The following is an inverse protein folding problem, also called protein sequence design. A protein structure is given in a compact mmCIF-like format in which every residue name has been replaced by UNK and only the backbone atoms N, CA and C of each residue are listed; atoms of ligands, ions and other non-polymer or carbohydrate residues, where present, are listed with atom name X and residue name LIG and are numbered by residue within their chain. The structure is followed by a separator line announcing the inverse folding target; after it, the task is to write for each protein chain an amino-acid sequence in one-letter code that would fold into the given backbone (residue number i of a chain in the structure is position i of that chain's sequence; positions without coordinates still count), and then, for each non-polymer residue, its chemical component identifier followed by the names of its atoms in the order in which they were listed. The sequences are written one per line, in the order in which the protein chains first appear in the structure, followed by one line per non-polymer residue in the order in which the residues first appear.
data_IF_162527152453
#
_entry.id   IF_162527152453
#
_cell.length_a   1.000
_cell.length_b   1.000
_cell.length_c   1.000
_cell.angle_alpha   90.00
_cell.angle_beta   90.00
_cell.angle_gamma   90.00
#
_symmetry.space_group_name_H-M   'P 1'
#
loop_
_entity.id
_entity.type
_entity.pdbx_description
1 polymer ?
#
# COMPACT_ATOMS: atom_id res chain seq x y z
N UNK A 1 -38.14 36.53 66.33
CA UNK A 1 -39.43 37.34 65.06
C UNK A 1 -38.22 37.44 63.78
N UNK A 2 -38.51 36.74 62.67
CA UNK A 2 -38.59 37.60 61.27
C UNK A 2 -38.37 35.98 60.36
N UNK A 3 -39.24 35.33 59.64
CA UNK A 3 -38.68 34.79 58.51
C UNK A 3 -39.00 35.03 57.50
N UNK A 4 -38.16 35.76 56.20
CA UNK A 4 -38.52 36.28 55.23
C UNK A 4 -38.76 35.13 54.02
N UNK A 5 -39.56 35.46 53.61
CA UNK A 5 -40.92 34.42 52.26
C UNK A 5 -40.03 34.80 51.41
N UNK A 6 -39.14 34.36 50.80
CA UNK A 6 -39.32 34.80 49.23
C UNK A 6 -39.28 33.45 48.19
N UNK A 7 -40.64 34.04 47.73
CA UNK A 7 -41.27 33.48 46.68
C UNK A 7 -40.38 32.86 45.43
N UNK A 8 -39.96 31.78 44.79
CA UNK A 8 -39.34 31.85 43.51
C UNK A 8 -39.58 32.32 42.32
N UNK A 9 -39.41 33.66 42.10
CA UNK A 9 -39.72 34.39 40.89
C UNK A 9 -40.16 33.36 40.24
N UNK A 10 -41.10 33.27 38.96
CA UNK A 10 -41.44 32.08 37.79
C UNK A 10 -41.08 32.41 37.25
N UNK A 11 -39.62 31.38 36.44
CA UNK A 11 -39.54 32.18 34.73
C UNK A 11 -40.21 32.25 33.67
N UNK A 12 -40.69 33.46 33.13
CA UNK A 12 -41.54 33.81 32.31
C UNK A 12 -41.01 33.07 30.76
N UNK A 13 -42.78 32.68 30.46
CA UNK A 13 -42.06 31.82 29.26
C UNK A 13 -41.38 32.16 27.97
N UNK A 14 -41.10 33.33 27.92
CA UNK A 14 -39.81 34.03 26.45
C UNK A 14 -38.69 33.51 26.71
N UNK A 15 -37.87 33.47 28.62
CA UNK A 15 -36.88 32.71 28.64
C UNK A 15 -36.62 31.46 28.52
N UNK A 16 -37.74 30.69 28.74
CA UNK A 16 -37.92 28.98 28.20
C UNK A 16 -37.90 29.00 26.74
N UNK A 17 -38.66 29.38 26.41
CA UNK A 17 -38.03 29.69 24.99
C UNK A 17 -37.40 30.23 24.15
N UNK A 18 -36.65 31.33 24.51
CA UNK A 18 -35.18 31.44 24.42
C UNK A 18 -33.83 30.10 24.82
N UNK A 19 -34.27 29.19 25.78
CA UNK A 19 -33.29 28.37 26.67
C UNK A 19 -33.20 27.32 25.77
N UNK A 20 -35.09 26.42 25.16
CA UNK A 20 -34.98 25.59 24.72
C UNK A 20 -34.84 25.74 22.97
N UNK A 21 -34.50 27.19 22.14
CA UNK A 21 -33.94 27.65 21.11
C UNK A 21 -32.85 27.24 21.21
N UNK A 22 -31.73 27.91 22.17
CA UNK A 22 -30.29 27.82 22.13
C UNK A 22 -30.10 26.40 22.79
N UNK A 23 -30.44 25.67 23.10
CA UNK A 23 -30.81 24.41 23.46
C UNK A 23 -30.59 22.72 22.05
N UNK A 24 -31.85 23.50 20.91
CA UNK A 24 -31.92 22.64 20.11
C UNK A 24 -31.32 23.38 18.89
N UNK A 25 -30.26 23.42 18.35
CA UNK A 25 -29.75 23.92 16.92
C UNK A 25 -30.30 23.06 16.12
N UNK A 26 -30.98 23.99 15.20
CA UNK A 26 -31.44 23.32 14.07
C UNK A 26 -30.38 22.91 12.82
N UNK A 27 -30.11 21.11 12.80
CA UNK A 27 -29.57 20.43 12.17
C UNK A 27 -29.20 21.59 10.75
N UNK A 28 -27.79 22.24 10.58
CA UNK A 28 -27.31 22.85 9.62
C UNK A 28 -27.59 22.17 8.51
N UNK A 29 -27.74 22.24 7.36
CA UNK A 29 -27.88 21.06 6.00
C UNK A 29 -26.78 21.06 5.39
N UNK A 30 -25.68 20.17 6.10
CA UNK A 30 -24.45 19.91 5.76
C UNK A 30 -24.28 19.95 3.95
N UNK A 31 -23.50 20.75 3.54
CA UNK A 31 -23.51 21.30 2.09
C UNK A 31 -22.89 19.63 1.35
N UNK A 32 -23.02 19.90 -0.20
CA UNK A 32 -23.01 18.85 -0.57
C UNK A 32 -20.96 18.10 -0.17
N UNK A 33 -20.54 18.95 -0.31
CA UNK A 33 -18.88 18.69 0.07
C UNK A 33 -18.63 18.21 1.40
N UNK A 34 -19.37 18.95 2.31
CA UNK A 34 -19.29 18.02 3.78
C UNK A 34 -20.09 16.74 4.19
N UNK A 35 -21.09 16.32 3.19
CA UNK A 35 -21.95 15.37 3.13
C UNK A 35 -20.76 14.32 1.88
N UNK A 36 -20.05 14.93 1.45
CA UNK A 36 -19.07 13.77 0.52
C UNK A 36 -17.98 13.46 1.69
N UNK A 37 -17.66 14.72 2.51
CA UNK A 37 -16.37 14.47 3.51
C UNK A 37 -17.00 13.65 4.88
N UNK A 38 -17.81 13.20 4.83
CA UNK A 38 -18.84 12.73 5.91
C UNK A 38 -19.02 11.49 5.44
N UNK A 39 -19.30 11.24 4.04
CA UNK A 39 -19.38 9.67 3.99
C UNK A 39 -18.23 8.88 3.53
N UNK A 40 -16.89 9.68 3.10
CA UNK A 40 -15.97 9.47 3.09
C UNK A 40 -14.71 9.58 4.22
N UNK A 41 -15.33 9.81 5.34
CA UNK A 41 -14.95 9.72 6.58
C UNK A 41 -15.21 8.35 7.54
N UNK A 42 -16.73 8.22 7.26
CA UNK A 42 -17.53 7.14 7.53
C UNK A 42 -16.94 5.95 6.53
N UNK A 43 -16.37 6.03 5.63
CA UNK A 43 -16.17 4.72 4.73
C UNK A 43 -14.58 4.64 4.80
N UNK A 44 -14.22 5.09 5.00
CA UNK A 44 -12.73 5.22 4.60
C UNK A 44 -11.68 5.28 6.27
N UNK A 45 -11.54 4.48 6.61
CA UNK A 45 -10.57 4.13 8.06
C UNK A 45 -9.06 5.32 8.31
N UNK A 46 -9.52 6.11 9.24
CA UNK A 46 -8.34 6.56 9.24
C UNK A 46 -7.36 6.50 8.86
N UNK A 47 -6.26 7.14 8.16
CA UNK A 47 -5.14 6.94 7.95
C UNK A 47 -5.24 6.20 6.47
N UNK A 48 -6.26 5.89 5.64
CA UNK A 48 -6.02 5.45 3.94
C UNK A 48 -5.11 6.15 2.82
N UNK A 49 -5.14 7.34 3.04
CA UNK A 49 -4.35 8.36 2.36
C UNK A 49 -2.84 7.60 2.35
N UNK A 50 -2.17 7.59 4.06
CA UNK A 50 -0.83 7.48 4.30
C UNK A 50 -1.09 6.57 3.44
N UNK A 51 -1.55 4.98 3.91
CA UNK A 51 -1.16 3.63 2.95
C UNK A 51 -1.29 3.64 1.95
N UNK A 52 -2.28 4.66 0.73
CA UNK A 52 -2.30 4.89 -0.34
C UNK A 52 -0.82 5.55 -0.89
N UNK A 53 -0.35 6.22 -0.24
CA UNK A 53 1.06 7.23 -0.35
C UNK A 53 2.07 6.24 -0.45
N UNK A 54 2.02 5.39 1.14
CA UNK A 54 2.91 4.52 1.28
C UNK A 54 3.21 3.36 -0.02
N UNK A 55 2.14 3.29 -0.11
CA UNK A 55 1.78 1.72 -1.77
C UNK A 55 2.76 2.88 -2.76
N UNK A 56 2.24 3.97 -3.60
CA UNK A 56 2.84 4.86 -4.64
C UNK A 56 4.05 4.65 -3.93
N UNK A 57 5.11 5.32 -3.26
CA UNK A 57 6.35 5.51 -2.66
C UNK A 57 6.96 4.30 -2.77
N UNK A 58 6.41 3.39 -2.36
CA UNK A 58 6.95 1.90 -1.82
C UNK A 58 7.17 0.69 -3.46
N UNK A 59 6.13 1.21 -4.18
CA UNK A 59 6.41 0.23 -5.67
C UNK A 59 6.92 1.60 -6.46
N UNK A 60 6.79 2.33 -6.39
CA UNK A 60 7.85 3.40 -7.26
C UNK A 60 9.30 2.78 -6.94
N UNK A 61 9.41 2.92 -5.51
CA UNK A 61 11.37 2.71 -5.27
C UNK A 61 11.70 1.00 -5.62
N UNK A 62 10.35 0.55 -5.66
CA UNK A 62 10.76 -1.12 -6.18
C UNK A 62 11.17 -1.30 -7.42
N UNK A 63 9.58 -0.87 -8.24
CA UNK A 63 10.28 -0.70 -10.01
C UNK A 63 11.25 -0.23 -10.16
N UNK A 64 11.81 1.10 -9.57
CA UNK A 64 13.00 1.62 -9.97
C UNK A 64 13.78 1.26 -10.21
N UNK A 65 14.70 0.49 -8.29
CA UNK A 65 15.85 -0.53 -8.58
C UNK A 65 15.78 -1.91 -9.38
N UNK A 66 15.06 -2.27 -9.20
CA UNK A 66 14.61 -3.98 -9.53
C UNK A 66 14.70 -3.25 -11.50
N UNK A 67 14.28 -2.44 -12.19
CA UNK A 67 14.18 -2.14 -13.40
C UNK A 67 15.57 -1.48 -13.86
N UNK A 68 16.17 -0.84 -13.24
CA UNK A 68 17.46 -0.04 -13.51
C UNK A 68 18.39 -1.31 -12.98
N UNK A 69 18.52 -2.24 -12.14
CA UNK A 69 19.31 -3.28 -11.88
C UNK A 69 19.43 -4.35 -13.03
N UNK A 70 18.32 -4.85 -13.46
CA UNK A 70 17.90 -5.46 -14.99
C UNK A 70 18.60 -4.51 -16.48
N UNK A 71 17.61 -3.37 -16.44
CA UNK A 71 18.24 -2.52 -17.16
C UNK A 71 20.39 -2.21 -17.63
N UNK A 72 20.85 -2.20 -16.46
CA UNK A 72 22.51 -2.28 -16.49
C UNK A 72 22.98 -3.37 -16.74
N UNK A 73 22.78 -4.54 -16.04
CA UNK A 73 22.91 -5.64 -16.54
C UNK A 73 22.61 -6.41 -18.03
N UNK A 74 21.56 -5.93 -18.12
CA UNK A 74 21.51 -5.84 -19.70
C UNK A 74 22.25 -4.96 -20.44
N UNK A 75 22.87 -4.24 -20.41
CA UNK A 75 23.45 -3.33 -20.68
C UNK A 75 25.35 -3.77 -21.14
N UNK A 76 25.68 -4.06 -19.62
CA UNK A 76 26.63 -4.37 -19.46
C UNK A 76 26.83 -4.85 -18.00
N UNK A 77 26.81 -6.58 -18.52
CA UNK A 77 26.90 -7.58 -17.20
C UNK A 77 28.12 -6.97 -15.89
N UNK A 78 29.39 -6.71 -16.40
CA UNK A 78 30.98 -5.72 -15.46
C UNK A 78 29.79 -5.25 -14.58
N UNK A 79 28.86 -4.29 -15.02
CA UNK A 79 28.40 -3.04 -14.13
C UNK A 79 27.75 -3.83 -12.99
N UNK A 80 26.64 -4.77 -13.62
CA UNK A 80 25.76 -4.87 -12.38
C UNK A 80 25.78 -6.80 -13.30
N UNK A 81 26.04 -7.63 -12.18
CA UNK A 81 25.99 -9.36 -12.48
C UNK A 81 24.44 -9.43 -12.67
N UNK A 82 23.84 -10.68 -13.03
CA UNK A 82 22.46 -11.16 -12.78
C UNK A 82 22.15 -11.49 -11.45
N UNK A 83 23.73 -11.78 -10.96
CA UNK A 83 23.09 -12.50 -9.71
C UNK A 83 22.93 -10.71 -8.10
N UNK A 84 23.63 -9.49 -8.81
CA UNK A 84 23.80 -8.35 -8.30
C UNK A 84 22.34 -8.03 -8.43
N UNK A 85 21.52 -7.94 -9.35
CA UNK A 85 20.26 -7.78 -10.39
C UNK A 85 19.20 -8.23 -9.27
N UNK A 86 19.57 -9.79 -8.97
CA UNK A 86 18.31 -10.52 -8.29
C UNK A 86 18.55 -9.62 -6.28
N UNK A 87 19.76 -9.85 -5.87
CA UNK A 87 19.84 -9.17 -4.82
C UNK A 87 19.44 -8.14 -4.50
N UNK A 88 19.68 -7.25 -5.63
CA UNK A 88 19.30 -5.67 -5.28
C UNK A 88 17.40 -5.81 -5.54
N UNK A 89 16.70 -6.42 -6.10
CA UNK A 89 15.54 -7.11 -6.20
C UNK A 89 15.30 -7.78 -4.83
N UNK A 90 15.45 -8.29 -4.14
CA UNK A 90 15.21 -8.82 -3.15
C UNK A 90 15.42 -8.08 -1.88
N UNK A 91 16.66 -7.03 -1.73
CA UNK A 91 16.95 -5.59 -0.60
C UNK A 91 15.80 -5.05 -0.84
N UNK A 92 15.25 -4.63 -1.94
CA UNK A 92 14.78 -3.25 -2.38
C UNK A 92 13.41 -4.06 -1.60
N UNK A 93 12.64 -4.96 -1.47
CA UNK A 93 11.17 -5.73 -1.13
C UNK A 93 11.89 -5.60 0.40
N UNK A 94 12.77 -5.87 0.90
CA UNK A 94 13.00 -6.23 2.09
C UNK A 94 12.86 -4.65 3.23
N UNK A 95 13.84 -3.97 2.49
CA UNK A 95 13.79 -2.63 3.24
C UNK A 95 12.72 -2.28 2.85
N UNK A 96 11.92 -1.92 1.91
CA UNK A 96 10.31 -1.28 1.81
C UNK A 96 9.11 -2.24 3.15
N UNK A 97 9.14 -3.56 2.85
CA UNK A 97 8.95 -4.43 3.86
C UNK A 97 8.65 -3.45 5.59
N UNK A 98 10.21 -3.14 5.81
CA UNK A 98 10.27 -3.20 7.08
C UNK A 98 9.83 -0.81 7.22
N UNK A 99 10.27 -0.76 5.89
CA UNK A 99 9.93 0.61 6.15
C UNK A 99 8.50 1.12 6.42
N UNK A 100 7.60 0.64 5.23
CA UNK A 100 6.38 1.00 5.46
C UNK A 100 5.59 0.05 5.47
N UNK A 101 6.10 -1.51 5.94
CA UNK A 101 4.96 -2.43 5.91
C UNK A 101 4.02 -2.02 7.54
N UNK A 102 4.23 -0.95 8.43
CA UNK A 102 4.02 -0.95 9.76
C UNK A 102 2.50 0.11 8.88
N UNK A 103 2.36 0.70 7.84
CA UNK A 103 1.44 1.87 7.17
C UNK A 103 1.06 1.11 6.58
N UNK A 104 0.74 0.46 5.34
CA UNK A 104 -0.08 -0.32 4.63
C UNK A 104 0.26 -1.66 3.96
N UNK A 105 1.15 -2.12 5.31
CA UNK A 105 1.79 -3.58 4.95
C UNK A 105 2.46 -4.16 3.68
N UNK A 106 2.73 -2.88 2.75
CA UNK A 106 3.77 -2.91 1.77
C UNK A 106 3.83 -4.06 0.69
N UNK A 107 2.22 -4.06 0.09
CA UNK A 107 1.61 -5.33 -0.38
C UNK A 107 2.65 -4.59 -1.97
N UNK A 108 2.69 -3.59 -2.28
CA UNK A 108 3.65 -3.33 -3.65
C UNK A 108 3.45 -3.81 -5.11
N UNK A 109 2.68 -4.66 -5.11
CA UNK A 109 1.84 -5.31 -6.63
C UNK A 109 0.40 -5.56 -6.06
N UNK A 110 -0.05 -5.15 -6.92
CA UNK A 110 -1.77 -5.30 -7.30
C UNK A 110 -2.05 -6.70 -7.23
N UNK A 111 -1.34 -8.52 -7.73
CA UNK A 111 -1.75 -10.11 -7.44
C UNK A 111 -1.16 -9.89 -5.97
N UNK A 112 -0.30 -8.85 -4.68
CA UNK A 112 -0.17 -9.34 -3.35
C UNK A 112 -1.59 -9.05 -2.76
N UNK A 113 -1.69 -8.16 -3.45
CA UNK A 113 -2.87 -7.13 -2.72
C UNK A 113 -4.46 -8.18 -2.73
N UNK A 114 -4.50 -8.65 -3.94
CA UNK A 114 -5.74 -9.74 -4.41
C UNK A 114 -5.30 -10.95 -3.12
N UNK A 115 -3.96 -11.35 -3.66
CA UNK A 115 -4.04 -12.49 -2.78
C UNK A 115 -4.24 -12.16 -1.18
N UNK A 116 -3.68 -11.15 -0.68
CA UNK A 116 -4.17 -10.95 1.10
C UNK A 116 -5.30 -10.43 0.93
N UNK A 117 -6.29 -9.99 0.07
CA UNK A 117 -7.60 -10.36 0.27
C UNK A 117 -8.36 -11.43 0.25
N UNK A 118 -7.76 -12.15 -0.15
CA UNK A 118 -8.62 -14.40 -0.40
C UNK A 118 -8.34 -14.26 0.65
N UNK A 119 -6.83 -14.30 1.03
CA UNK A 119 -6.22 -15.40 2.05
C UNK A 119 -6.19 -14.95 3.53
N UNK A 120 -6.05 -13.66 3.64
CA UNK A 120 -5.63 -13.05 4.68
C UNK A 120 -6.31 -11.53 5.47
N UNK A 121 -7.20 -11.56 4.68
CA UNK A 121 -8.53 -10.73 5.32
C UNK A 121 -8.70 -9.17 5.01
N UNK A 122 -7.85 -8.65 4.03
CA UNK A 122 -7.71 -8.02 3.66
C UNK A 122 -8.81 -7.30 3.20
N UNK A 123 -9.38 -5.65 3.75
CA UNK A 123 -10.77 -5.11 3.11
C UNK A 123 -10.30 -5.09 1.58
N UNK A 124 -11.47 -6.28 0.64
CA UNK A 124 -12.06 -5.91 -0.78
C UNK A 124 -12.14 -4.17 -1.09
N UNK A 125 -12.81 -3.19 -0.28
CA UNK A 125 -13.03 -2.33 -0.65
C UNK A 125 -11.72 -1.20 -0.96
N UNK A 126 -10.56 -1.73 0.00
CA UNK A 126 -9.17 -1.28 -0.33
C UNK A 126 -8.26 -1.38 -1.52
N UNK A 127 -8.83 -2.62 -1.89
CA UNK A 127 -7.95 -3.05 -3.20
C UNK A 127 -8.13 -2.29 -4.52
N UNK A 128 -9.33 -1.85 -4.92
CA UNK A 128 -9.27 -0.76 -6.19
C UNK A 128 -7.82 0.35 -5.80
N UNK A 129 -8.14 0.51 -4.52
CA UNK A 129 -7.21 2.16 -4.08
C UNK A 129 -5.29 1.59 -4.25
N UNK A 130 -4.94 0.81 -3.48
CA UNK A 130 -3.97 0.36 -3.88
C UNK A 130 -3.63 -0.16 -5.05
N UNK A 131 -4.05 -0.83 -6.11
CA UNK A 131 -4.02 -1.02 -7.40
C UNK A 131 -3.78 0.07 -7.79
N UNK A 132 -4.53 0.92 -7.78
CA UNK A 132 -4.26 2.65 -8.72
C UNK A 132 -3.06 3.02 -7.71
N UNK A 133 -2.73 3.03 -6.74
CA UNK A 133 -1.88 3.59 -5.83
C UNK A 133 -0.14 2.70 -7.04
N UNK A 134 -0.34 1.59 -6.94
CA UNK A 134 0.85 0.96 -7.39
C UNK A 134 1.11 0.86 -8.69
N UNK A 135 0.21 0.95 -9.61
CA UNK A 135 -0.36 1.43 -10.78
C UNK A 135 1.07 2.95 -10.80
N UNK A 136 0.53 3.53 -9.98
CA UNK A 136 0.79 4.90 -10.58
C UNK A 136 2.32 5.12 -10.11
N UNK A 137 2.57 4.27 -8.65
CA UNK A 137 4.72 4.24 -8.75
C UNK A 137 5.10 3.69 -9.65
N UNK A 138 4.49 2.30 -10.55
CA UNK A 138 5.32 1.79 -11.14
C UNK A 138 5.80 2.58 -12.70
N UNK A 139 4.48 3.36 -12.52
CA UNK A 139 4.07 4.05 -13.94
C UNK A 139 5.49 5.09 -13.93
N UNK A 140 5.52 5.82 -12.71
CA UNK A 140 6.45 6.80 -12.19
C UNK A 140 7.62 6.53 -12.28
N UNK A 141 7.63 5.72 -12.37
CA UNK A 141 9.30 4.99 -11.91
C UNK A 141 9.87 4.20 -13.21
N UNK A 142 9.03 3.96 -14.17
CA UNK A 142 9.13 3.85 -15.83
C UNK A 142 9.41 4.77 -16.28
N UNK A 143 8.72 5.79 -16.06
CA UNK A 143 8.71 7.16 -16.95
C UNK A 143 10.26 8.02 -16.47
N UNK A 144 10.71 8.34 -14.93
CA UNK A 144 12.33 8.20 -14.68
C UNK A 144 13.08 7.62 -14.71
N UNK A 145 13.06 6.49 -15.29
CA UNK A 145 14.54 5.66 -15.62
C UNK A 145 14.74 5.78 -17.16
N UNK A 146 13.50 5.54 -17.70
CA UNK A 146 13.57 6.29 -19.45
C UNK A 146 14.54 7.72 -19.46
N UNK A 147 13.67 8.52 -18.31
CA UNK A 147 15.22 9.81 -18.73
C UNK A 147 16.44 9.81 -18.11
N UNK A 148 16.53 8.87 -17.27
CA UNK A 148 18.01 8.12 -16.41
C UNK A 148 18.74 7.82 -16.97
N UNK A 149 18.34 6.69 -17.53
CA UNK A 149 19.40 5.38 -18.06
C UNK A 149 19.50 5.66 -20.26
N UNK A 150 19.22 6.77 -20.95
CA UNK A 150 19.38 7.11 -22.14
C UNK A 150 20.71 6.96 -22.39
N UNK A 151 21.46 5.86 -23.26
CA UNK A 151 20.24 5.26 -24.06
C UNK A 151 20.07 3.86 -23.88
N UNK A 152 19.84 3.21 -22.82
CA UNK A 152 19.58 1.83 -22.82
C UNK A 152 17.94 2.28 -22.90
N UNK A 153 17.20 1.24 -23.67
CA UNK A 153 15.89 1.42 -24.55
C UNK A 153 15.41 0.40 -23.76
N UNK A 154 15.52 -0.83 -23.70
CA UNK A 154 15.66 -2.23 -23.05
C UNK A 154 14.65 -1.60 -21.35
N UNK A 155 14.16 -1.18 -21.43
CA UNK A 155 13.80 -1.09 -19.01
C UNK A 155 12.59 -2.04 -18.91
N UNK A 156 12.51 -3.08 -17.97
CA UNK A 156 11.48 -3.66 -17.21
C UNK A 156 10.78 -4.40 -18.14
N UNK A 157 11.39 -5.12 -19.73
CA UNK A 157 10.76 -5.71 -20.63
C UNK A 157 11.49 -7.51 -20.24
N UNK A 158 10.65 -8.20 -19.34
CA UNK A 158 11.12 -9.59 -19.78
C UNK A 158 10.64 -10.71 -20.94
N UNK A 159 12.09 -10.74 -21.42
CA UNK A 159 12.29 -11.20 -22.60
C UNK A 159 11.93 -12.91 -22.16
N UNK A 160 11.18 -13.52 -22.91
CA UNK A 160 11.69 -14.75 -22.62
C UNK A 160 12.73 -15.57 -23.17
N UNK A 161 13.30 -16.85 -22.41
CA UNK A 161 14.65 -17.43 -23.09
C UNK A 161 14.57 -18.10 -23.82
N UNK A 162 13.40 -18.93 -24.13
CA UNK A 162 12.47 -19.95 -24.39
C UNK A 162 11.08 -19.60 -24.75
N UNK A 163 10.46 -20.66 -25.22
CA UNK A 163 9.35 -20.81 -25.63
C UNK A 163 8.17 -20.05 -24.66
N UNK A 164 7.09 -19.34 -25.01
CA UNK A 164 5.95 -18.91 -24.22
C UNK A 164 5.34 -20.00 -23.07
N UNK A 165 4.96 -21.24 -23.47
CA UNK A 165 4.47 -22.28 -22.56
C UNK A 165 5.46 -22.35 -20.81
N UNK A 166 7.26 -22.54 -21.40
CA UNK A 166 8.04 -22.62 -20.48
C UNK A 166 8.20 -21.23 -19.74
N UNK A 167 8.14 -20.06 -20.25
CA UNK A 167 8.00 -19.24 -19.52
C UNK A 167 6.83 -19.04 -18.52
N UNK A 168 5.83 -19.27 -19.15
CA UNK A 168 4.41 -19.59 -18.78
C UNK A 168 4.60 -20.24 -17.13
N UNK A 169 5.46 -21.38 -17.14
CA UNK A 169 5.63 -22.16 -16.03
C UNK A 169 6.16 -22.07 -15.16
N UNK A 170 7.23 -21.41 -15.45
CA UNK A 170 8.21 -20.87 -15.02
C UNK A 170 7.61 -19.69 -13.43
N UNK A 171 6.99 -18.37 -14.50
CA UNK A 171 6.09 -17.76 -13.77
C UNK A 171 5.04 -17.94 -12.55
N UNK A 172 4.44 -19.59 -12.98
CA UNK A 172 3.98 -19.88 -12.25
C UNK A 172 4.32 -20.59 -10.68
N UNK A 173 5.38 -21.04 -11.24
CA UNK A 173 6.57 -21.68 -9.82
C UNK A 173 6.54 -20.80 -8.98
N UNK A 174 7.58 -20.09 -9.67
CA UNK A 174 8.39 -18.74 -8.94
C UNK A 174 7.16 -17.69 -7.96
N UNK A 175 5.79 -17.62 -8.62
CA UNK A 175 4.90 -16.53 -8.38
C UNK A 175 4.30 -17.56 -6.78
N UNK A 176 4.08 -19.16 -7.60
CA UNK A 176 3.29 -19.49 -6.45
C UNK A 176 4.33 -19.76 -5.13
N UNK A 177 6.00 -19.66 -5.13
CA UNK A 177 6.80 -19.93 -4.10
C UNK A 177 6.71 -18.50 -3.23
N UNK A 178 6.71 -17.42 -4.19
CA UNK A 178 6.80 -16.21 -3.69
C UNK A 178 5.40 -15.87 -2.18
N UNK A 179 4.19 -16.30 -3.40
CA UNK A 179 2.99 -15.81 -2.44
C UNK A 179 3.03 -17.08 -1.39
N UNK A 180 3.23 -18.16 -1.54
CA UNK A 180 3.77 -19.13 -0.30
C UNK A 180 4.01 -18.85 0.63
N UNK A 181 5.57 -18.37 0.45
CA UNK A 181 6.21 -17.48 1.38
C UNK A 181 5.89 -16.10 1.92
N UNK A 182 4.94 -15.26 1.17
CA UNK A 182 4.80 -14.16 1.77
C UNK A 182 3.60 -14.07 2.71
N UNK A 183 2.73 -15.29 1.96
CA UNK A 183 1.59 -15.95 3.29
C UNK A 183 2.03 -16.55 4.38
N UNK A 184 2.79 -17.52 4.37
CA UNK A 184 3.21 -18.03 5.88
C UNK A 184 3.67 -17.27 6.50
N UNK A 185 4.81 -16.35 5.86
CA UNK A 185 5.10 -15.24 7.17
C UNK A 185 4.08 -14.34 7.44
N UNK A 186 3.12 -14.16 6.60
CA UNK A 186 2.06 -12.74 7.35
C UNK A 186 0.85 -13.22 8.03
N UNK A 187 0.67 -14.59 7.66
CA UNK A 187 0.21 -15.80 8.62
C UNK A 187 0.04 -16.27 9.29
N UNK A 188 1.76 -16.90 9.85
CA UNK A 188 1.60 -17.60 11.02
C UNK A 188 1.97 -16.42 12.54
N UNK A 189 1.61 -16.55 13.71
CA UNK A 189 1.53 -15.57 14.65
C UNK A 189 2.74 -16.27 15.69
N UNK A 190 2.77 -17.40 15.03
CA UNK A 190 4.60 -17.90 15.77
C UNK A 190 5.63 -17.52 14.95
N UNK A 191 5.40 -17.54 13.86
CA UNK A 191 6.86 -16.61 13.05
C UNK A 191 7.33 -15.49 13.45
N UNK A 192 8.18 -15.13 13.57
CA UNK A 192 9.22 -14.32 14.29
C UNK A 192 8.51 -12.96 13.52
N UNK A 193 7.83 -12.34 13.70
CA UNK A 193 6.75 -11.22 12.81
C UNK A 193 7.97 -10.28 12.40
N UNK A 194 8.92 -9.81 13.09
CA UNK A 194 10.41 -9.05 12.90
C UNK A 194 11.02 -9.39 11.58
N UNK A 195 11.15 -10.51 11.69
CA UNK A 195 11.82 -11.62 10.00
C UNK A 195 11.13 -11.53 9.04
N UNK A 196 9.72 -11.14 8.89
CA UNK A 196 9.00 -11.24 7.60
C UNK A 196 9.58 -10.46 6.39
N UNK A 197 9.92 -9.59 6.66
CA UNK A 197 10.76 -8.56 5.70
C UNK A 197 11.51 -9.01 4.79
N UNK A 198 12.83 -9.93 5.90
CA UNK A 198 14.08 -10.21 5.40
C UNK A 198 13.16 -12.00 4.67
N UNK A 199 12.57 -12.57 5.39
CA UNK A 199 12.14 -13.38 4.42
C UNK A 199 11.35 -13.34 3.31
N UNK A 200 10.57 -12.61 2.82
CA UNK A 200 10.12 -12.38 1.93
C UNK A 200 11.34 -11.47 0.75
N UNK A 201 11.48 -10.80 1.05
CA UNK A 201 12.99 -10.40 0.21
C UNK A 201 13.77 -11.32 0.06
N UNK A 202 14.01 -12.12 0.56
CA UNK A 202 15.30 -13.32 0.12
C UNK A 202 14.13 -14.29 -0.40
N UNK A 203 13.54 -14.72 -0.81
CA UNK A 203 12.17 -15.45 -1.58
C UNK A 203 12.52 -14.73 -2.73
N UNK A 204 11.97 -13.54 -3.01
CA UNK A 204 12.65 -13.01 -4.08
C UNK A 204 13.83 -12.49 -4.60
N UNK A 205 14.32 -12.62 -3.79
CA UNK A 205 15.72 -12.80 -4.46
C UNK A 205 16.37 -14.26 -5.01
N UNK A 206 15.62 -15.39 -4.15
CA UNK A 206 15.81 -16.49 -4.75
C UNK A 206 15.07 -16.89 -6.36
N UNK A 207 13.69 -16.13 -5.87
CA UNK A 207 13.46 -16.87 -7.21
C UNK A 207 13.56 -16.03 -8.26
N UNK A 208 14.24 -14.87 -8.22
CA UNK A 208 14.56 -14.20 -9.38
C UNK A 208 16.09 -14.55 -10.16
N UNK A 209 16.50 -14.91 -9.04
CA UNK A 209 17.96 -15.90 -9.52
C UNK A 209 18.04 -17.56 -10.39
N UNK A 210 16.49 -17.57 -10.06
CA UNK A 210 16.30 -18.92 -11.02
C UNK A 210 15.31 -18.55 -11.91
N UNK A 211 14.76 -17.77 -12.46
CA UNK A 211 13.40 -16.98 -12.92
C UNK A 211 14.36 -16.78 -14.59
N UNK A 212 15.63 -16.12 -14.25
CA UNK A 212 16.44 -15.75 -15.26
C UNK A 212 16.22 -13.93 -15.19
#
# INVERSE_FOLDING_TARGET
MDSIEQSPRGLTNDHRNELTSSLNPKPQSLGFSARFWAVYREHFQPGLFRKILSEVVATFLLVFITCAAAAINGSDERRISQLGASIAGGLIVTVMIYSVGHISGAHMNPAVTIGFATFLRFPWKQVPFYALAQFTGAISAAFTLRALLDPIHRIGTTTPSGSDTRALVMEIVVTFNMMFVTSAVATDAKAVGELAGLAVGSAVCITSIVAG
#
